data_IF_702324831370
#
_entry.id   IF_702324831370
#
_cell.length_a   1.000
_cell.length_b   1.000
_cell.length_c   1.000
_cell.angle_alpha   90.00
_cell.angle_beta   90.00
_cell.angle_gamma   90.00
#
_symmetry.space_group_name_H-M   'P 1'
#
loop_
_entity.id
_entity.type
_entity.pdbx_description
1 polymer ?
#
# COMPACT_ATOMS: atom_id res chain seq x y z
N UNK A 1 2.46 25.91 -11.42
CA UNK A 1 1.24 25.67 -10.86
C UNK A 1 1.53 25.51 -9.18
N UNK A 2 1.08 25.90 -8.59
CA UNK A 2 0.82 25.13 -7.67
C UNK A 2 -0.04 23.44 -7.51
N UNK A 3 1.46 22.76 -6.96
CA UNK A 3 0.89 21.49 -6.60
C UNK A 3 0.31 21.49 -5.32
N UNK A 4 -0.92 20.52 -5.76
CA UNK A 4 -1.99 19.92 -4.68
C UNK A 4 -1.22 18.83 -4.12
N UNK A 5 -1.37 18.40 -3.09
CA UNK A 5 -1.55 17.30 -2.05
C UNK A 5 -2.91 16.81 -1.48
N UNK A 6 -3.16 15.35 -1.87
CA UNK A 6 -4.36 15.28 -0.57
C UNK A 6 -3.94 14.12 -0.16
N UNK A 7 -4.11 14.21 1.35
CA UNK A 7 -4.34 13.45 2.47
C UNK A 7 -4.97 12.36 2.58
N UNK A 8 -5.05 11.14 3.03
CA UNK A 8 -5.58 9.94 2.38
C UNK A 8 -5.45 9.22 4.05
N UNK A 9 -6.20 9.02 4.99
CA UNK A 9 -5.50 8.17 5.76
C UNK A 9 -6.46 6.79 5.56
N UNK A 10 -4.96 5.70 6.55
CA UNK A 10 -5.67 4.52 6.38
C UNK A 10 -5.34 3.42 7.32
N UNK A 11 -6.18 3.87 8.81
CA UNK A 11 -5.70 3.32 9.52
C UNK A 11 -5.95 1.49 9.84
N UNK A 12 -4.79 1.31 8.82
CA UNK A 12 -4.92 -0.37 8.45
C UNK A 12 -4.22 -0.81 9.79
N UNK A 13 -4.49 -2.14 10.63
CA UNK A 13 -3.76 -2.81 11.55
C UNK A 13 -4.65 -4.17 11.35
N UNK A 14 -4.30 -5.07 10.18
CA UNK A 14 -4.80 -6.25 9.88
C UNK A 14 -3.99 -6.91 9.55
N UNK A 15 -2.91 -6.45 8.93
CA UNK A 15 -2.04 -7.08 7.87
C UNK A 15 -0.83 -7.82 8.72
N UNK A 16 -0.64 -7.17 9.87
CA UNK A 16 0.13 -7.41 10.71
C UNK A 16 -0.09 -7.99 12.49
N UNK A 17 0.85 -8.94 13.02
CA UNK A 17 0.60 -9.17 14.62
C UNK A 17 0.46 -8.36 15.22
N UNK A 18 1.40 -7.00 15.10
CA UNK A 18 1.49 -5.92 16.33
C UNK A 18 0.08 -5.34 15.96
N UNK A 19 -0.16 -4.89 17.04
CA UNK A 19 -1.71 -3.91 17.27
C UNK A 19 -0.53 -2.28 17.34
N UNK A 20 -1.56 -1.22 16.88
CA UNK A 20 -1.18 0.10 17.40
C UNK A 20 -0.45 0.78 15.98
N UNK A 21 -0.52 0.10 14.72
CA UNK A 21 -0.38 0.96 13.65
C UNK A 21 -1.75 1.81 12.79
N UNK A 22 -2.25 1.42 13.38
CA UNK A 22 -4.01 1.71 13.26
C UNK A 22 -3.85 3.48 13.49
N UNK A 23 -3.28 4.41 14.55
CA UNK A 23 -2.67 4.92 15.09
C UNK A 23 -1.75 6.26 13.87
N UNK A 24 -1.06 5.29 13.00
CA UNK A 24 -0.17 5.93 12.07
C UNK A 24 -0.53 7.42 11.51
N UNK A 25 -2.35 7.43 11.07
CA UNK A 25 -2.60 8.56 10.67
C UNK A 25 -2.71 9.51 11.77
N UNK A 26 -3.32 9.37 12.28
CA UNK A 26 -3.82 10.39 13.43
C UNK A 26 -2.43 11.55 14.01
N UNK A 27 -1.52 10.00 14.98
CA UNK A 27 -0.06 10.63 14.74
C UNK A 27 0.74 11.39 14.01
N UNK A 28 0.66 11.48 12.95
CA UNK A 28 1.17 12.31 11.72
C UNK A 28 0.61 13.36 11.68
N UNK A 29 -0.73 13.51 11.49
CA UNK A 29 -1.85 14.92 11.68
C UNK A 29 -1.17 15.60 13.17
N UNK A 30 -0.92 14.61 14.46
CA UNK A 30 -0.90 15.43 15.66
C UNK A 30 0.90 15.90 15.02
N UNK A 31 1.47 15.56 14.58
CA UNK A 31 2.60 16.23 14.39
C UNK A 31 3.06 17.26 13.26
N UNK A 32 1.84 17.54 12.89
CA UNK A 32 1.45 19.29 12.39
C UNK A 32 1.92 18.84 10.89
N UNK A 33 1.74 17.45 10.02
CA UNK A 33 2.02 17.14 8.58
C UNK A 33 1.55 18.16 7.75
N UNK A 34 0.08 18.45 8.13
CA UNK A 34 -0.74 19.68 7.11
C UNK A 34 0.28 20.86 6.95
N UNK A 35 0.34 21.23 8.50
CA UNK A 35 1.63 23.01 8.58
C UNK A 35 2.40 22.65 8.06
N UNK A 36 3.50 21.71 8.02
CA UNK A 36 4.25 21.71 7.42
C UNK A 36 4.48 21.26 5.59
N UNK A 37 3.24 20.58 5.03
CA UNK A 37 2.99 20.65 3.92
C UNK A 37 2.52 22.02 3.21
N UNK A 38 1.77 22.92 4.06
CA UNK A 38 1.84 24.31 3.63
C UNK A 38 2.51 25.18 3.48
N UNK A 39 3.82 25.23 4.39
CA UNK A 39 4.82 25.52 4.70
C UNK A 39 5.68 25.28 2.99
N UNK A 40 5.39 24.27 2.31
CA UNK A 40 6.42 24.68 1.33
C UNK A 40 5.88 25.01 -0.16
N UNK A 41 4.46 25.68 0.50
CA UNK A 41 3.99 26.80 -1.18
C UNK A 41 2.52 25.66 -1.45
N UNK A 42 2.57 24.35 -0.90
CA UNK A 42 1.93 23.40 -1.65
C UNK A 42 0.08 23.90 -1.13
N UNK A 43 -0.88 23.26 -1.57
CA UNK A 43 -2.39 23.68 -1.00
C UNK A 43 -2.55 22.03 -0.59
N UNK A 44 -3.20 21.83 0.44
CA UNK A 44 -3.42 20.89 1.03
C UNK A 44 -5.13 20.35 1.31
N UNK A 45 -5.35 19.18 0.49
CA UNK A 45 -6.77 18.47 1.23
C UNK A 45 -6.57 17.77 1.96
N UNK A 46 -7.12 17.22 3.17
CA UNK A 46 -7.30 16.08 4.13
C UNK A 46 -8.47 15.59 3.76
N UNK A 47 -8.48 14.33 3.51
CA UNK A 47 -9.91 13.88 3.02
C UNK A 47 -10.53 13.06 4.06
N UNK A 48 -9.42 12.70 5.41
CA UNK A 48 -9.83 12.36 6.81
C UNK A 48 -9.20 10.71 6.23
N UNK A 49 -10.15 9.91 6.90
CA UNK A 49 -9.56 8.39 6.94
C UNK A 49 -10.43 7.67 6.12
N UNK A 50 -10.32 6.49 5.79
CA UNK A 50 -11.24 5.57 4.79
C UNK A 50 -11.33 4.83 6.12
N UNK A 51 -12.69 3.80 5.92
CA UNK A 51 -12.91 2.88 7.00
C UNK A 51 -12.62 1.94 6.58
N UNK A 52 -11.89 1.23 8.23
CA UNK A 52 -11.06 0.01 7.86
C UNK A 52 -11.80 -0.71 9.16
N UNK A 53 -11.93 -2.49 9.01
CA UNK A 53 -12.75 -2.97 9.41
C UNK A 53 -11.56 -3.01 11.02
N UNK A 54 -11.92 -3.13 12.34
CA UNK A 54 -11.60 -3.95 13.44
C UNK A 54 -11.34 -5.38 13.93
N UNK A 55 -10.11 -5.87 13.75
CA UNK A 55 -9.77 -7.01 13.92
C UNK A 55 -11.17 -7.85 15.31
N UNK A 56 -11.13 -6.93 15.83
CA UNK A 56 -11.55 -8.15 17.12
C UNK A 56 -13.60 -8.13 16.87
N UNK A 57 -13.54 -7.65 15.37
CA UNK A 57 -14.80 -7.89 14.52
C UNK A 57 -14.73 -9.00 13.74
N UNK A 58 -13.96 -9.50 13.82
CA UNK A 58 -13.46 -10.23 11.73
C UNK A 58 -12.93 -11.82 12.33
N UNK A 59 -13.09 -12.65 12.37
CA UNK A 59 -12.31 -14.25 11.85
C UNK A 59 -11.11 -13.68 11.24
N UNK A 60 -9.81 -14.40 11.32
CA UNK A 60 -9.11 -14.21 11.02
C UNK A 60 -8.82 -14.98 9.55
N UNK A 61 -9.63 -15.89 9.20
CA UNK A 61 -9.84 -15.99 8.00
C UNK A 61 -8.79 -17.13 7.49
N UNK A 62 -7.78 -17.56 6.31
CA UNK A 62 -6.98 -18.33 6.18
C UNK A 62 -5.67 -18.04 6.99
N UNK A 63 -4.73 -18.89 7.80
CA UNK A 63 -4.07 -19.18 8.29
C UNK A 63 -2.56 -18.12 7.36
N UNK A 64 -2.56 -18.86 6.39
CA UNK A 64 -1.27 -18.09 5.28
C UNK A 64 -1.45 -16.91 5.00
N UNK A 65 -2.87 -16.11 4.99
CA UNK A 65 -3.23 -14.93 4.07
C UNK A 65 -3.78 -14.35 5.30
N UNK A 66 -3.93 -13.64 7.04
CA UNK A 66 -4.90 -13.79 7.59
C UNK A 66 -5.62 -12.43 7.14
N UNK A 67 -6.98 -12.36 7.29
CA UNK A 67 -7.78 -10.94 6.92
C UNK A 67 -7.71 -10.46 5.48
N UNK A 68 -6.75 -11.46 4.69
CA UNK A 68 -6.87 -11.01 3.39
C UNK A 68 -8.29 -10.30 2.42
N UNK A 69 -8.93 -11.15 2.48
CA UNK A 69 -10.63 -10.19 2.26
C UNK A 69 -10.63 -8.83 2.60
N UNK A 70 -10.53 -8.71 4.02
CA UNK A 70 -10.93 -7.28 4.43
C UNK A 70 -9.92 -6.35 3.87
N UNK A 71 -9.00 -7.08 4.02
CA UNK A 71 -7.64 -6.11 3.49
C UNK A 71 -7.73 -5.62 2.25
N UNK A 72 -8.27 -6.89 0.95
CA UNK A 72 -8.59 -6.65 -0.26
C UNK A 72 -9.44 -5.63 -0.67
N UNK A 73 -10.26 -5.84 0.39
CA UNK A 73 -11.90 -4.49 0.38
C UNK A 73 -11.27 -3.34 0.64
N UNK A 74 -10.55 -3.33 1.79
CA UNK A 74 -10.12 -1.92 2.17
C UNK A 74 -9.39 -1.20 0.50
N UNK A 75 -8.13 -1.84 0.20
CA UNK A 75 -7.49 -1.87 -0.89
C UNK A 75 -8.24 -1.18 -2.31
N UNK A 76 -9.12 -1.83 -2.21
CA UNK A 76 -10.19 -1.53 -3.15
C UNK A 76 -10.90 -0.17 -3.34
N UNK A 77 -10.76 0.31 -1.91
CA UNK A 77 -11.50 1.81 -1.42
C UNK A 77 -10.12 2.35 -1.83
N UNK A 78 -8.82 2.38 -1.23
CA UNK A 78 -7.71 3.29 -1.36
C UNK A 78 -7.22 3.40 -3.31
N UNK A 79 -7.15 1.94 -3.47
CA UNK A 79 -7.38 2.25 -4.88
C UNK A 79 -7.86 3.52 -5.90
N UNK A 80 -9.38 3.42 -4.99
CA UNK A 80 -10.25 4.28 -5.50
C UNK A 80 -9.75 5.59 -5.29
N UNK A 81 -9.93 5.98 -4.29
CA UNK A 81 -9.58 7.31 -3.65
C UNK A 81 -8.03 7.92 -4.12
N UNK A 82 -6.75 6.91 -4.28
CA UNK A 82 -5.90 7.33 -4.78
C UNK A 82 -6.18 7.75 -6.28
N UNK A 83 -6.79 6.89 -7.33
CA UNK A 83 -7.12 7.04 -9.01
C UNK A 83 -8.10 8.50 -8.99
N UNK A 84 -9.27 8.77 -7.95
CA UNK A 84 -9.65 10.04 -8.42
C UNK A 84 -8.80 11.25 -7.70
N UNK A 85 -7.59 10.91 -6.66
CA UNK A 85 -6.92 11.79 -6.41
C UNK A 85 -6.40 12.51 -7.37
N UNK A 86 -5.39 11.35 -8.15
CA UNK A 86 -5.11 11.69 -9.06
C UNK A 86 -5.46 12.29 -10.48
N UNK A 87 -6.78 11.69 -11.38
CA UNK A 87 -7.59 12.15 -11.53
C UNK A 87 -7.69 13.76 -11.68
N UNK A 88 -8.42 14.53 -10.11
CA UNK A 88 -8.04 15.36 -9.73
C UNK A 88 -6.95 16.35 -9.93
N UNK A 89 -6.07 16.38 -10.31
CA UNK A 89 -4.38 16.71 -10.18
C UNK A 89 -4.12 16.73 -8.82
N UNK A 90 -4.52 15.96 -8.21
CA UNK A 90 -3.49 16.02 -6.58
C UNK A 90 -2.50 14.83 -6.79
N UNK A 91 -1.66 15.16 -6.61
CA UNK A 91 -0.65 14.68 -5.11
C UNK A 91 -1.28 13.40 -4.08
N UNK A 92 -1.61 12.55 -4.33
CA UNK A 92 -1.81 11.38 -3.13
C UNK A 92 -0.68 11.20 -1.99
N UNK A 93 -1.14 11.69 -1.03
CA UNK A 93 0.29 11.18 0.21
C UNK A 93 -1.14 10.40 1.28
N UNK A 94 -0.91 9.02 0.93
CA UNK A 94 -1.60 7.85 1.82
C UNK A 94 -0.72 7.76 2.90
N UNK A 95 -1.19 7.86 4.14
CA UNK A 95 -0.66 7.58 5.85
C UNK A 95 -1.46 6.60 6.24
N UNK A 96 -0.43 5.73 6.35
CA UNK A 96 -0.72 4.20 6.59
C UNK A 96 -0.58 3.63 8.24
N UNK A 97 -1.20 2.81 8.27
CA UNK A 97 -1.16 1.72 9.27
C UNK A 97 0.09 0.97 8.68
N UNK A 98 -0.55 -0.95 8.98
CA UNK A 98 0.84 -1.84 7.88
C UNK A 98 0.67 -1.29 6.59
N UNK A 99 2.29 -2.08 6.43
CA UNK A 99 2.22 -1.97 4.76
C UNK A 99 1.50 -2.64 3.42
N UNK A 100 0.24 -3.68 4.21
CA UNK A 100 -0.90 -3.77 3.08
C UNK A 100 -1.07 -3.16 2.26
N UNK A 101 -1.66 -1.88 2.61
CA UNK A 101 -1.87 -0.43 1.91
C UNK A 101 -1.77 -0.27 0.80
N UNK A 102 -0.33 -0.93 0.53
CA UNK A 102 0.71 -0.16 -0.44
C UNK A 102 -0.09 -0.98 -1.61
N UNK A 103 -0.58 -2.25 -1.57
CA UNK A 103 -0.93 -3.39 -2.67
C UNK A 103 -2.13 -2.30 -3.13
N UNK A 104 -3.37 -1.27 -2.58
CA UNK A 104 -4.34 -0.20 -3.24
C UNK A 104 -3.59 0.68 -3.64
N UNK A 105 -2.30 1.33 -2.69
CA UNK A 105 -2.28 2.34 -3.64
C UNK A 105 -1.39 2.55 -4.84
N UNK A 106 -0.48 1.50 -5.10
CA UNK A 106 -0.17 0.91 -6.73
C UNK A 106 -1.20 0.80 -7.50
N UNK A 107 -2.50 -0.21 -6.57
CA UNK A 107 -3.40 -0.44 -8.26
C UNK A 107 -3.80 0.51 -8.39
N UNK A 108 -4.52 1.99 -7.51
CA UNK A 108 -4.72 2.90 -8.34
C UNK A 108 -4.03 4.02 -8.96
N UNK A 109 -3.36 4.42 -8.23
CA UNK A 109 -2.00 4.64 -9.42
C UNK A 109 -1.52 4.65 -10.44
N UNK A 110 -1.34 2.55 -10.82
CA UNK A 110 -1.05 1.99 -12.02
C UNK A 110 -2.25 2.21 -12.60
N UNK A 111 -3.67 2.46 -11.98
CA UNK A 111 -4.92 1.94 -12.66
C UNK A 111 -5.13 3.67 -13.62
N UNK A 112 -4.78 4.73 -12.98
CA UNK A 112 -4.44 5.96 -13.55
C UNK A 112 -3.83 6.17 -14.67
N UNK A 113 -1.97 5.90 -14.57
CA UNK A 113 -1.10 6.06 -15.65
C UNK A 113 -1.33 5.24 -16.49
N UNK A 114 -1.86 4.33 -16.55
CA UNK A 114 -2.24 2.94 -17.52
C UNK A 114 -3.39 3.85 -18.37
N UNK A 115 -4.62 4.62 -18.15
CA UNK A 115 -5.18 5.53 -19.03
C UNK A 115 -4.43 6.36 -19.50
N UNK A 116 -3.20 6.77 -19.10
CA UNK A 116 -2.31 7.78 -19.88
C UNK A 116 -1.39 7.44 -20.71
N UNK A 117 -1.01 5.40 -21.02
CA UNK A 117 -0.14 5.24 -21.58
C UNK A 117 1.11 5.47 -21.10
N UNK A 118 0.89 5.63 -19.73
CA UNK A 118 2.94 5.75 -18.92
C UNK A 118 2.78 4.89 -17.86
N UNK A 119 4.38 4.14 -17.64
CA UNK A 119 4.35 3.34 -16.79
C UNK A 119 4.89 4.23 -15.41
N UNK A 120 4.93 3.15 -14.28
CA UNK A 120 5.31 3.81 -12.88
C UNK A 120 6.60 3.20 -12.31
N UNK A 121 6.96 3.72 -11.63
CA UNK A 121 8.41 3.50 -11.36
C UNK A 121 8.02 3.24 -9.51
N UNK A 122 8.72 2.24 -8.57
CA UNK A 122 8.41 2.09 -7.50
C UNK A 122 9.61 2.53 -6.91
N UNK A 123 10.20 3.22 -5.80
CA UNK A 123 11.18 3.28 -4.94
C UNK A 123 10.64 2.50 -2.91
N UNK A 124 10.64 1.85 -2.83
CA UNK A 124 10.43 0.74 -1.72
C UNK A 124 11.38 1.04 -0.56
N UNK A 125 10.98 1.59 -0.11
CA UNK A 125 12.19 2.40 1.25
C UNK A 125 11.51 1.16 2.17
N UNK A 126 12.19 0.18 3.01
CA UNK A 126 11.87 -0.47 3.83
C UNK A 126 13.24 -1.81 4.43
N UNK A 127 13.03 -1.97 5.47
CA UNK A 127 13.83 -3.15 6.13
C UNK A 127 13.84 -4.42 5.38
N UNK A 128 12.29 -5.08 5.41
CA UNK A 128 12.04 -5.39 4.27
C UNK A 128 11.63 -5.55 2.74
N UNK A 129 11.49 -6.97 2.24
CA UNK A 129 11.05 -6.91 0.86
C UNK A 129 9.65 -6.80 0.86
N UNK A 130 8.76 -6.84 1.68
CA UNK A 130 7.32 -7.42 1.35
C UNK A 130 7.20 -8.41 0.10
N UNK A 131 7.84 -8.95 0.11
CA UNK A 131 7.45 -10.05 -1.30
C UNK A 131 7.49 -11.36 -1.30
N UNK A 132 6.28 -11.30 -0.54
CA UNK A 132 6.25 -13.01 0.17
C UNK A 132 4.68 -13.05 -0.38
N UNK A 133 4.46 -14.51 -0.75
CA UNK A 133 3.03 -14.97 -0.90
C UNK A 133 2.38 -15.41 -0.03
N UNK A 134 0.97 -16.32 -0.09
CA UNK A 134 0.88 -17.03 1.18
C UNK A 134 1.26 -18.52 0.87
N UNK A 135 2.18 -18.59 0.48
CA UNK A 135 2.59 -19.97 0.13
C UNK A 135 4.05 -19.68 0.34
N UNK A 136 4.89 -18.67 1.03
CA UNK A 136 5.67 -18.63 0.94
C UNK A 136 6.06 -18.05 2.73
N UNK A 137 4.99 -17.19 2.82
CA UNK A 137 4.82 -16.48 3.76
C UNK A 137 5.12 -17.30 5.20
N UNK A 138 6.28 -17.07 6.54
CA UNK A 138 6.12 -17.93 7.47
C UNK A 138 5.14 -17.43 8.22
N UNK A 139 4.53 -16.14 8.18
CA UNK A 139 3.98 -15.92 9.55
C UNK A 139 2.25 -16.16 9.01
N UNK A 140 1.75 -15.82 7.84
CA UNK A 140 0.87 -15.30 6.93
C UNK A 140 0.27 -14.09 7.14
N UNK A 141 1.33 -13.00 7.62
CA UNK A 141 0.78 -11.92 7.53
C UNK A 141 0.74 -11.03 6.61
N UNK A 142 -0.29 -10.86 5.71
CA UNK A 142 -0.14 -10.18 4.82
C UNK A 142 0.15 -8.22 4.79
N UNK A 143 0.87 -8.06 5.26
CA UNK A 143 1.98 -6.74 5.41
C UNK A 143 3.06 -6.98 4.18
N UNK A 144 3.76 -8.05 4.41
CA UNK A 144 4.79 -8.72 4.42
C UNK A 144 4.65 -9.44 2.78
N UNK A 145 3.51 -9.01 1.65
CA UNK A 145 3.33 -9.76 0.83
C UNK A 145 2.91 -8.55 -0.43
N UNK A 146 2.81 -6.69 -0.07
CA UNK A 146 2.28 -6.05 -1.35
C UNK A 146 3.13 -5.85 -2.22
N UNK A 147 4.27 -5.66 -1.85
CA UNK A 147 5.51 -5.63 -3.48
C UNK A 147 5.52 -6.94 -4.14
N UNK A 148 5.68 -8.21 -3.49
CA UNK A 148 4.97 -9.45 -4.57
C UNK A 148 3.82 -8.96 -5.59
N UNK A 149 1.90 -8.72 -4.58
CA UNK A 149 1.01 -8.42 -5.46
C UNK A 149 1.00 -7.79 -6.14
N UNK A 150 2.27 -6.19 -6.40
CA UNK A 150 2.32 -5.18 -7.16
C UNK A 150 3.50 -5.63 -8.11
N UNK A 151 3.90 -6.51 -8.53
CA UNK A 151 4.78 -7.34 -9.21
C UNK A 151 3.52 -8.55 -9.91
N UNK A 152 2.75 -8.68 -9.64
CA UNK A 152 1.88 -9.76 -10.20
C UNK A 152 1.77 -11.48 -9.60
N UNK A 153 2.42 -11.41 -8.13
CA UNK A 153 2.50 -12.88 -7.50
C UNK A 153 1.73 -12.29 -6.31
N UNK A 154 1.04 -14.00 -5.92
CA UNK A 154 0.37 -13.73 -4.91
C UNK A 154 -0.95 -14.00 -4.58
N UNK A 155 -1.76 -13.47 -3.63
CA UNK A 155 -3.13 -14.16 -3.63
C UNK A 155 -4.29 -12.88 -4.87
N UNK A 156 -5.02 -13.92 -5.73
CA UNK A 156 -5.92 -13.20 -6.33
C UNK A 156 -6.64 -11.67 -5.88
N UNK A 157 -7.09 -12.38 -4.52
CA UNK A 157 -7.38 -10.64 -4.00
C UNK A 157 -7.11 -9.55 -4.03
N UNK A 158 -5.45 -9.79 -3.77
CA UNK A 158 -4.47 -8.33 -4.26
C UNK A 158 -4.17 -8.03 -5.45
N UNK A 159 -3.96 -9.46 -6.09
CA UNK A 159 -3.10 -9.19 -7.24
C UNK A 159 -3.97 -9.08 -8.48
N UNK A 160 -5.68 -9.00 -8.74
CA UNK A 160 -6.40 -8.70 -9.48
C UNK A 160 -7.05 -7.51 -8.97
N UNK A 161 -6.31 -6.44 -8.11
CA UNK A 161 -7.05 -5.54 -8.03
C UNK A 161 -7.51 -4.54 -8.94
N UNK A 162 -8.81 -4.15 -9.27
CA UNK A 162 -8.94 -3.56 -10.48
C UNK A 162 -9.41 -4.09 -11.97
N UNK A 163 -8.69 -5.19 -11.78
CA UNK A 163 -9.29 -6.09 -12.94
C UNK A 163 -7.61 -6.53 -13.64
N UNK A 164 -7.11 -5.83 -13.37
CA UNK A 164 -5.35 -5.95 -14.35
C UNK A 164 -4.42 -6.48 -13.14
N UNK A 165 -3.22 -7.25 -13.93
CA UNK A 165 -2.05 -7.30 -13.49
C UNK A 165 -0.81 -7.14 -14.66
N UNK A 166 0.07 -6.94 -14.01
CA UNK A 166 1.01 -6.67 -12.63
C UNK A 166 0.71 -5.29 -12.80
N UNK A 167 0.96 -4.70 -11.32
CA UNK A 167 0.73 -2.75 -11.01
C UNK A 167 2.15 -2.38 -11.33
N UNK A 168 3.37 -3.36 -11.35
CA UNK A 168 4.82 -2.46 -11.77
C UNK A 168 5.19 -3.48 -11.74
N UNK A 169 6.10 -3.50 -13.37
CA UNK A 169 7.03 -4.59 -13.72
C UNK A 169 8.24 -4.72 -12.60
N UNK A 170 8.99 -5.39 -12.29
CA UNK A 170 10.02 -5.79 -11.41
C UNK A 170 11.22 -4.75 -11.92
N UNK A 171 11.03 -4.76 -12.99
CA UNK A 171 12.57 -4.19 -13.60
C UNK A 171 12.10 -2.26 -13.14
N UNK A 172 10.78 -1.73 -13.29
CA UNK A 172 10.67 -0.68 -12.55
C UNK A 172 10.60 -0.56 -11.14
N UNK A 173 11.04 -1.36 -10.20
CA UNK A 173 11.24 -1.41 -8.55
C UNK A 173 12.62 -0.88 -8.24
N UNK A 174 12.75 -0.17 -7.29
CA UNK A 174 13.79 -0.08 -6.49
C UNK A 174 13.80 -0.43 -5.01
N UNK A 175 14.65 -1.69 -4.35
CA UNK A 175 14.05 -1.46 -3.31
C UNK A 175 15.62 -0.99 -2.33
N UNK A 176 15.66 -0.13 -1.38
CA UNK A 176 16.42 0.57 -0.77
C UNK A 176 16.16 0.56 1.13
N UNK A 177 17.33 0.23 1.61
CA UNK A 177 17.85 -0.05 3.19
C UNK A 177 16.90 -1.68 3.71
N UNK A 178 16.60 -2.36 2.77
CA UNK A 178 16.09 -4.08 2.83
C UNK A 178 17.86 -4.45 3.47
N UNK A 179 17.27 -5.12 4.72
CA UNK A 179 18.71 -5.84 5.44
C UNK A 179 17.92 -7.24 6.35
N UNK A 180 16.74 -6.99 6.22
CA UNK A 180 15.61 -8.48 6.44
C UNK A 180 14.77 -8.93 5.62
N UNK A 181 15.49 -10.19 4.73
CA UNK A 181 14.20 -11.11 3.42
C UNK A 181 14.93 -12.35 3.94
N UNK A 182 13.52 -12.87 4.02
CA UNK A 182 13.29 -14.45 3.84
C UNK A 182 13.86 -14.76 2.68
N UNK A 183 14.46 -16.30 2.76
CA UNK A 183 14.99 -17.10 1.80
C UNK A 183 14.00 -17.11 0.30
N UNK A 184 12.84 -17.03 0.26
CA UNK A 184 12.47 -16.87 -0.74
C UNK A 184 12.19 -15.56 -1.48
N UNK A 185 12.28 -14.47 -0.60
CA UNK A 185 12.28 -13.26 -0.93
C UNK A 185 13.60 -12.78 -1.68
N UNK A 186 14.60 -13.54 -1.02
CA UNK A 186 15.71 -13.36 -1.59
C UNK A 186 16.18 -13.84 -3.10
N UNK A 187 15.30 -14.66 -2.94
CA UNK A 187 15.42 -15.44 -4.73
C UNK A 187 14.64 -15.22 -5.85
N UNK A 188 13.63 -13.98 -5.27
CA UNK A 188 12.72 -12.89 -6.65
C UNK A 188 13.72 -12.06 -6.52
N UNK A 189 14.49 -11.17 -5.34
CA UNK A 189 15.07 -10.35 -5.60
C UNK A 189 16.27 -10.16 -6.91
N UNK A 190 17.04 -11.83 -6.83
CA UNK A 190 17.41 -12.19 -7.75
C UNK A 190 17.58 -12.48 -9.24
N UNK A 191 16.51 -12.83 -9.09
CA UNK A 191 15.46 -13.12 -10.35
C UNK A 191 14.80 -12.03 -11.01
N UNK A 192 14.26 -10.96 -10.39
CA UNK A 192 14.11 -9.76 -10.94
C UNK A 192 14.71 -8.77 -11.76
#
# INVERSE_FOLDING_TARGET
MAQKVRIIGVPMDLGQSRRGVDMGPSAMRGAGLQASIKKLGLQVEDIGNLSVKQPEELPVGEKRAKYLQEIAETCGDIAAAVEKSLGEGFLPLVLGGDHSIAAGVAAGAASHFRKEKKEIGYLWLDAHGDMNTPESSPSGNVHGMPLAAIMGYGAPELVDLLGFKPKAEPGNIVIVGARDLDAQERKIAKKS
#
